data_IF_451224366749
#
_entry.id   IF_451224366749
#
_cell.length_a   1.000
_cell.length_b   1.000
_cell.length_c   1.000
_cell.angle_alpha   90.00
_cell.angle_beta   90.00
_cell.angle_gamma   90.00
#
_symmetry.space_group_name_H-M   'P 1'
#
loop_
_entity.id
_entity.type
_entity.pdbx_description
1 polymer ?
#
# COMPACT_ATOMS: atom_id res chain seq x y z
N UNK A 1 -4.20 -18.04 -9.42
CA UNK A 1 -5.57 -18.84 -8.62
C UNK A 1 -6.44 -18.97 -10.01
N UNK A 2 -7.11 -20.51 -9.90
CA UNK A 2 -8.34 -20.51 -10.67
C UNK A 2 -9.66 -20.51 -9.65
N UNK A 3 -10.53 -20.36 -10.76
CA UNK A 3 -12.02 -20.55 -9.94
C UNK A 3 -12.24 -21.54 -9.73
N UNK A 4 -11.77 -22.81 -10.25
CA UNK A 4 -11.83 -24.12 -9.79
C UNK A 4 -11.28 -24.43 -8.43
N UNK A 5 -10.30 -24.26 -8.06
CA UNK A 5 -9.58 -24.45 -6.89
C UNK A 5 -10.21 -23.20 -5.64
N UNK A 6 -10.94 -22.06 -5.97
CA UNK A 6 -11.78 -21.26 -4.96
C UNK A 6 -13.05 -22.15 -5.00
N UNK A 7 -13.36 -22.77 -5.78
CA UNK A 7 -14.82 -23.71 -5.99
C UNK A 7 -14.77 -24.85 -4.57
N UNK A 8 -13.55 -25.57 -4.94
CA UNK A 8 -12.88 -26.90 -3.95
C UNK A 8 -12.94 -26.62 -2.75
N UNK A 9 -11.90 -25.53 -2.30
CA UNK A 9 -11.34 -24.50 -1.28
C UNK A 9 -12.78 -24.63 -0.26
N UNK A 10 -13.87 -23.64 -1.19
CA UNK A 10 -15.23 -22.79 -0.72
C UNK A 10 -15.99 -24.55 -0.46
N UNK A 11 -15.98 -25.68 -1.11
CA UNK A 11 -16.66 -26.58 -0.45
C UNK A 11 -16.05 -27.65 0.73
N UNK A 12 -14.88 -27.39 0.92
CA UNK A 12 -14.19 -28.39 1.64
C UNK A 12 -14.79 -27.24 3.11
N UNK A 13 -14.60 -26.07 3.59
CA UNK A 13 -14.92 -24.82 4.58
C UNK A 13 -16.13 -24.25 4.64
N UNK A 14 -16.98 -24.91 3.93
CA UNK A 14 -18.40 -24.05 4.33
C UNK A 14 -19.21 -25.04 5.05
N UNK A 15 -19.49 -24.58 6.10
CA UNK A 15 -20.06 -24.77 7.18
C UNK A 15 -19.23 -25.71 8.52
N UNK A 16 -17.63 -25.82 8.30
CA UNK A 16 -16.68 -26.25 9.10
C UNK A 16 -15.64 -25.03 9.79
N UNK A 17 -16.29 -23.76 9.70
CA UNK A 17 -16.32 -22.75 10.24
C UNK A 17 -17.30 -21.55 10.39
N UNK A 18 -17.24 -20.58 11.40
CA UNK A 18 -18.22 -19.64 11.73
C UNK A 18 -18.16 -18.57 10.97
N UNK A 19 -17.15 -18.08 10.45
CA UNK A 19 -16.73 -16.90 9.52
C UNK A 19 -15.61 -17.52 8.48
N UNK A 20 -15.87 -16.60 7.56
CA UNK A 20 -15.04 -16.46 6.19
C UNK A 20 -15.07 -15.09 6.17
N UNK A 21 -13.29 -15.04 6.09
CA UNK A 21 -13.26 -13.47 5.75
C UNK A 21 -12.70 -13.60 4.35
N UNK A 22 -13.27 -12.57 3.65
CA UNK A 22 -13.03 -12.51 2.19
C UNK A 22 -12.11 -11.01 1.51
N UNK A 23 -11.51 -11.39 1.21
CA UNK A 23 -10.82 -9.97 0.46
C UNK A 23 -11.59 -9.22 -0.83
N UNK A 24 -12.27 -8.46 -0.60
CA UNK A 24 -13.09 -7.30 -1.63
C UNK A 24 -12.04 -6.86 -2.77
N UNK A 25 -10.63 -6.98 -2.63
CA UNK A 25 -9.85 -6.13 -3.58
C UNK A 25 -9.02 -7.17 -4.64
N UNK A 26 -9.12 -8.65 -4.45
CA UNK A 26 -8.81 -9.65 -5.09
C UNK A 26 -9.92 -9.88 -6.28
N UNK A 27 -8.81 -10.32 -7.07
CA UNK A 27 -9.09 -10.35 -8.76
C UNK A 27 -9.06 -11.50 -8.81
N UNK A 28 -9.96 -12.49 -9.27
CA UNK A 28 -9.67 -14.03 -10.25
C UNK A 28 -9.76 -14.02 -11.41
N UNK A 29 -9.33 -14.50 -12.24
CA UNK A 29 -9.05 -14.76 -13.84
C UNK A 29 -10.61 -15.39 -13.98
N UNK A 30 -11.27 -15.15 -14.94
CA UNK A 30 -12.83 -15.76 -14.88
C UNK A 30 -13.12 -16.05 -16.31
N UNK A 31 -13.13 -17.37 -16.86
CA UNK A 31 -13.16 -17.71 -18.18
C UNK A 31 -14.46 -17.42 -18.82
N UNK A 32 -15.19 -16.66 -19.53
CA UNK A 32 -16.27 -16.25 -19.97
C UNK A 32 -16.60 -17.61 -21.14
N UNK A 33 -15.56 -17.26 -22.26
CA UNK A 33 -16.13 -18.20 -23.66
C UNK A 33 -14.40 -19.07 -23.74
N UNK A 34 -14.18 -20.23 -23.42
CA UNK A 34 -13.10 -20.83 -23.69
C UNK A 34 -12.66 -21.02 -25.15
N UNK A 35 -13.53 -21.40 -26.27
CA UNK A 35 -13.31 -21.16 -28.02
C UNK A 35 -12.70 -20.33 -28.26
N UNK A 36 -12.91 -18.67 -27.41
CA UNK A 36 -12.43 -17.22 -28.10
C UNK A 36 -11.37 -16.70 -26.80
N UNK A 37 -10.99 -17.53 -26.32
CA UNK A 37 -9.88 -17.34 -24.90
C UNK A 37 -10.27 -16.29 -24.52
N UNK A 38 -11.26 -15.69 -23.91
CA UNK A 38 -11.96 -14.20 -23.68
C UNK A 38 -12.26 -14.51 -21.92
N UNK A 39 -11.02 -13.55 -21.08
CA UNK A 39 -11.19 -14.05 -19.86
C UNK A 39 -11.96 -12.43 -19.36
N UNK A 40 -12.70 -12.24 -18.13
CA UNK A 40 -13.19 -11.47 -17.23
C UNK A 40 -12.37 -11.50 -16.17
N UNK A 41 -11.57 -10.43 -15.26
CA UNK A 41 -11.32 -10.24 -13.86
C UNK A 41 -12.25 -10.45 -12.85
N UNK A 42 -12.95 -11.54 -12.59
CA UNK A 42 -13.92 -11.72 -11.58
C UNK A 42 -13.42 -10.85 -10.66
N UNK A 43 -14.43 -10.74 -9.15
CA UNK A 43 -14.12 -10.33 -7.60
C UNK A 43 -14.53 -11.38 -7.40
N UNK A 44 -13.43 -11.74 -6.20
CA UNK A 44 -13.10 -13.37 -5.20
C UNK A 44 -14.44 -13.15 -4.36
N UNK A 45 -15.11 -11.78 -3.63
CA UNK A 45 -16.04 -11.52 -3.12
C UNK A 45 -17.18 -12.28 -3.80
N UNK A 46 -17.60 -11.98 -5.19
CA UNK A 46 -18.96 -12.30 -5.83
C UNK A 46 -18.96 -13.78 -5.40
N UNK A 47 -17.99 -14.38 -6.25
CA UNK A 47 -17.56 -15.67 -6.41
C UNK A 47 -18.23 -16.58 -4.51
N UNK A 48 -17.29 -15.98 -3.61
CA UNK A 48 -17.62 -17.00 -2.12
C UNK A 48 -18.86 -15.99 -1.96
N UNK A 49 -19.90 -15.08 -2.09
CA UNK A 49 -21.08 -15.23 -1.48
C UNK A 49 -22.31 -16.00 -2.37
N UNK A 50 -21.72 -16.19 -3.64
CA UNK A 50 -22.88 -16.97 -4.97
C UNK A 50 -22.76 -18.62 -4.51
N UNK A 51 -21.26 -18.96 -3.44
CA UNK A 51 -20.91 -20.47 -3.47
C UNK A 51 -21.11 -20.38 -1.79
N UNK A 52 -20.43 -19.65 -0.75
CA UNK A 52 -21.16 -19.83 0.47
C UNK A 52 -22.75 -20.46 1.11
N UNK A 53 -22.78 -20.82 1.60
CA UNK A 53 -24.00 -21.34 2.36
C UNK A 53 -24.20 -21.09 3.62
N UNK A 54 -24.11 -21.74 4.07
CA UNK A 54 -23.69 -22.24 5.42
C UNK A 54 -22.96 -21.55 7.27
N UNK A 55 -21.77 -20.90 6.17
CA UNK A 55 -20.35 -19.59 7.35
C UNK A 55 -21.02 -18.68 6.50
N UNK A 56 -20.72 -17.49 8.02
CA UNK A 56 -21.00 -16.11 7.78
C UNK A 56 -19.82 -15.38 7.11
N UNK A 57 -20.26 -15.08 5.62
CA UNK A 57 -19.53 -13.75 5.02
C UNK A 57 -19.06 -12.49 5.51
N UNK A 58 -17.92 -12.30 5.37
CA UNK A 58 -17.61 -10.80 5.70
C UNK A 58 -16.63 -10.41 4.82
N UNK A 59 -16.85 -9.39 4.08
CA UNK A 59 -15.78 -8.37 3.32
C UNK A 59 -14.91 -7.87 4.17
N UNK A 60 -13.74 -7.60 3.80
CA UNK A 60 -12.93 -6.78 3.95
C UNK A 60 -11.84 -6.26 2.93
N UNK A 61 -11.28 -5.30 3.14
CA UNK A 61 -10.53 -4.22 2.30
C UNK A 61 -8.78 -4.38 2.69
N UNK A 62 -7.98 -5.20 2.28
CA UNK A 62 -6.81 -5.33 3.34
C UNK A 62 -6.12 -4.17 3.19
N UNK A 63 -5.75 -3.52 1.76
CA UNK A 63 -5.25 -2.25 1.52
C UNK A 63 -5.51 -0.93 2.69
N UNK A 64 -6.85 -1.05 3.02
CA UNK A 64 -7.69 0.33 3.99
C UNK A 64 -7.19 -0.13 5.54
N UNK A 65 -6.84 -1.21 5.59
CA UNK A 65 -6.35 -1.71 6.62
C UNK A 65 -5.09 -1.59 6.96
N UNK A 66 -4.40 -1.93 6.30
CA UNK A 66 -2.72 -1.24 6.08
C UNK A 66 -2.51 0.04 6.20
N UNK A 67 -3.21 0.80 5.41
CA UNK A 67 -3.22 2.07 5.33
C UNK A 67 -3.81 2.95 6.63
N UNK A 68 -4.80 2.45 7.55
CA UNK A 68 -4.87 2.97 8.34
C UNK A 68 -4.33 2.54 10.02
N UNK A 69 -3.83 1.11 10.25
CA UNK A 69 -2.56 0.82 10.72
C UNK A 69 -1.35 1.29 10.41
N UNK A 70 -0.86 1.81 9.34
CA UNK A 70 0.19 2.89 9.43
C UNK A 70 0.12 4.43 9.85
N UNK A 71 -1.49 4.73 9.29
CA UNK A 71 -1.23 5.95 10.08
C UNK A 71 -1.89 6.04 11.75
N UNK A 72 -2.28 5.18 12.03
CA UNK A 72 -2.61 4.86 13.62
C UNK A 72 -0.98 5.00 14.30
N UNK A 73 -0.39 4.22 13.56
CA UNK A 73 1.13 4.04 14.03
C UNK A 73 1.83 4.97 14.24
N UNK A 74 2.25 5.99 12.82
CA UNK A 74 2.73 6.99 13.01
C UNK A 74 2.27 8.48 13.67
N UNK A 75 1.10 8.28 13.86
CA UNK A 75 0.39 9.26 14.98
C UNK A 75 0.73 8.87 16.19
N UNK A 76 0.70 7.75 16.72
CA UNK A 76 1.27 7.16 18.18
C UNK A 76 2.38 7.89 18.10
N UNK A 77 3.91 7.49 17.22
CA UNK A 77 5.55 7.61 17.28
C UNK A 77 5.71 8.87 17.25
N UNK A 78 4.92 9.82 16.20
CA UNK A 78 4.71 11.40 16.29
C UNK A 78 4.05 11.98 17.40
N UNK A 79 4.75 13.02 17.72
CA UNK A 79 4.26 13.74 18.36
C UNK A 79 2.95 14.69 17.98
N UNK A 80 3.20 14.99 16.47
CA UNK A 80 2.21 15.67 15.63
C UNK A 80 2.84 15.18 14.34
N UNK A 81 1.85 15.07 13.30
CA UNK A 81 2.27 14.56 11.81
C UNK A 81 2.41 15.83 11.13
N UNK A 82 1.37 16.98 11.65
CA UNK A 82 1.35 18.41 10.72
C UNK A 82 3.07 19.11 10.73
N UNK A 83 3.44 19.58 9.63
CA UNK A 83 4.72 20.05 9.41
C UNK A 83 6.02 18.88 9.18
N UNK A 84 5.64 17.62 9.40
CA UNK A 84 6.28 16.47 9.20
C UNK A 84 6.69 16.44 7.14
N UNK A 85 8.09 15.81 7.10
CA UNK A 85 8.15 15.53 5.80
C UNK A 85 8.39 13.72 5.57
N UNK A 86 7.08 13.60 4.91
CA UNK A 86 7.28 11.65 4.58
C UNK A 86 7.53 11.31 2.95
N UNK A 87 8.25 11.19 3.75
CA UNK A 87 8.49 10.06 2.01
C UNK A 87 8.45 8.63 1.58
N UNK A 88 7.73 8.70 0.42
CA UNK A 88 6.47 6.79 -0.07
C UNK A 88 7.19 6.81 -1.36
N UNK A 89 7.85 5.56 -1.41
CA UNK A 89 8.58 4.79 -2.01
C UNK A 89 7.59 3.59 -2.71
N UNK A 90 6.78 3.61 -3.65
CA UNK A 90 6.25 3.21 -4.14
C UNK A 90 4.64 4.24 -4.10
N UNK A 91 4.38 4.49 -5.42
CA UNK A 91 3.06 5.22 -4.73
C UNK A 91 1.31 4.08 -5.97
N UNK A 92 1.68 2.87 -5.67
CA UNK A 92 0.42 1.86 -5.76
C UNK A 92 -0.42 1.83 -4.85
N UNK A 93 -1.78 1.15 -4.39
CA UNK A 93 -2.66 1.53 -4.43
C UNK A 93 -2.60 2.02 -2.83
N UNK A 94 -1.75 1.15 -2.07
CA UNK A 94 -1.35 1.55 -0.37
C UNK A 94 -1.30 2.69 -0.29
N UNK A 95 0.54 3.26 -1.35
CA UNK A 95 1.05 4.44 -0.84
C UNK A 95 0.44 5.61 -0.99
N UNK A 96 -0.57 5.46 -2.39
CA UNK A 96 -1.45 6.60 -2.87
C UNK A 96 -2.38 7.11 -1.90
N UNK A 97 -2.97 6.14 -1.24
CA UNK A 97 -4.12 6.29 -0.21
C UNK A 97 -3.44 6.51 1.10
N UNK A 98 -2.17 6.51 1.66
CA UNK A 98 -1.57 6.59 2.68
C UNK A 98 -0.55 8.07 2.03
N UNK A 99 -0.71 8.58 0.97
CA UNK A 99 -0.20 9.49 1.17
C UNK A 99 -1.47 11.12 0.86
N UNK A 100 -2.63 11.11 0.74
CA UNK A 100 -3.66 11.20 0.53
C UNK A 100 -3.70 11.23 2.50
N UNK A 101 -3.99 10.39 2.80
CA UNK A 101 -4.63 10.54 4.54
C UNK A 101 -3.34 11.45 4.93
N UNK A 102 -2.25 11.41 4.86
CA UNK A 102 -0.83 11.88 5.45
C UNK A 102 -1.14 13.75 5.24
N UNK A 103 -1.19 13.94 3.88
CA UNK A 103 -0.84 14.96 3.09
C UNK A 103 -2.43 15.84 3.87
N UNK A 104 -3.25 15.72 3.77
CA UNK A 104 -4.47 15.95 4.66
C UNK A 104 -4.26 16.27 6.60
N UNK A 105 -3.34 15.59 6.91
CA UNK A 105 -2.96 15.94 8.33
C UNK A 105 -1.90 16.80 8.27
N UNK A 106 -1.62 17.86 6.93
CA UNK A 106 -0.96 18.89 7.35
C UNK A 106 0.65 18.39 6.73
N UNK A 107 1.01 17.01 6.46
CA UNK A 107 2.60 16.69 6.43
C UNK A 107 2.85 16.74 4.57
N UNK A 108 3.86 17.09 4.82
CA UNK A 108 4.64 17.01 3.64
C UNK A 108 4.93 16.06 3.06
N UNK A 109 4.07 15.62 1.29
CA UNK A 109 4.40 13.95 1.26
C UNK A 109 5.05 14.23 0.02
N UNK A 110 6.36 13.60 -0.29
CA UNK A 110 7.30 12.92 -1.35
C UNK A 110 7.14 11.74 -1.69
N UNK A 111 6.26 11.53 -3.58
CA UNK A 111 6.20 9.68 -3.67
C UNK A 111 7.51 9.63 -4.94
N UNK A 112 7.57 8.38 -4.76
CA UNK A 112 8.08 7.57 -6.00
C UNK A 112 7.60 6.87 -6.83
N UNK A 113 7.67 6.62 -7.93
CA UNK A 113 7.37 5.50 -8.31
C UNK A 113 8.28 5.48 -10.05
N UNK A 114 8.48 3.89 -10.25
CA UNK A 114 9.10 3.52 -11.55
C UNK A 114 8.68 4.28 -13.08
N UNK A 115 7.31 4.20 -13.03
CA UNK A 115 6.90 4.73 -13.86
C UNK A 115 6.65 6.06 -13.77
N UNK A 116 7.32 7.33 -14.11
CA UNK A 116 7.43 8.59 -13.89
C UNK A 116 6.00 9.56 -14.44
N UNK A 117 5.38 8.90 -15.51
CA UNK A 117 4.30 9.08 -16.36
C UNK A 117 3.12 8.88 -15.41
N UNK A 118 2.97 7.85 -14.71
CA UNK A 118 2.00 7.76 -14.01
C UNK A 118 2.33 7.95 -12.33
N UNK A 119 3.65 8.19 -12.17
CA UNK A 119 3.68 8.87 -10.93
C UNK A 119 3.36 10.09 -10.35
N UNK A 120 3.65 11.27 -11.88
CA UNK A 120 2.88 12.47 -11.48
C UNK A 120 1.35 12.37 -11.94
N UNK A 121 0.92 11.70 -12.65
CA UNK A 121 -0.60 11.96 -12.49
C UNK A 121 -0.97 11.61 -11.35
N UNK A 122 -0.67 10.45 -10.72
CA UNK A 122 -1.00 10.24 -8.97
C UNK A 122 -1.02 11.54 -8.35
N UNK A 123 0.22 12.04 -8.28
CA UNK A 123 0.48 13.45 -7.29
C UNK A 123 -0.35 14.48 -7.59
N UNK A 124 -0.58 14.80 -9.07
CA UNK A 124 -1.45 15.43 -9.46
C UNK A 124 -3.09 14.91 -9.15
N UNK A 125 -2.85 14.25 -9.39
CA UNK A 125 -5.01 13.43 -9.11
C UNK A 125 -5.21 13.87 -7.53
N UNK A 126 -4.47 13.23 -6.82
CA UNK A 126 -4.14 13.24 -5.25
C UNK A 126 -4.07 14.73 -4.78
N UNK A 127 -3.27 15.66 -5.44
CA UNK A 127 -3.13 17.10 -5.05
C UNK A 127 -5.03 18.17 -5.28
N UNK A 128 -5.80 17.46 -6.11
CA UNK A 128 -6.77 17.50 -6.97
C UNK A 128 -8.31 17.37 -6.17
N UNK A 129 -8.04 16.13 -5.30
CA UNK A 129 -9.26 15.49 -4.96
C UNK A 129 -8.54 15.85 -2.96
N UNK A 130 -7.43 16.16 -2.48
CA UNK A 130 -7.53 16.69 -1.09
C UNK A 130 -8.28 17.50 -1.00
N UNK A 131 -8.50 17.72 0.37
CA UNK A 131 -9.53 18.83 1.25
C UNK A 131 -9.05 20.26 0.23
N UNK A 132 -9.71 20.90 0.35
CA UNK A 132 -8.99 22.41 -0.38
C UNK A 132 -8.73 23.55 1.29
N UNK A 133 -8.91 22.78 2.36
CA UNK A 133 -8.25 23.55 3.50
C UNK A 133 -6.65 22.80 3.55
N UNK A 134 -6.65 22.10 2.38
CA UNK A 134 -4.87 21.66 2.82
C UNK A 134 -4.00 22.24 2.26
N UNK A 135 -3.16 22.79 2.85
CA UNK A 135 -1.88 23.76 2.47
C UNK A 135 -0.61 22.69 1.70
N UNK A 136 -0.83 21.76 2.56
CA UNK A 136 0.82 20.86 2.20
C UNK A 136 -0.45 19.55 1.34
N UNK A 137 1.19 19.62 -0.08
CA UNK A 137 1.04 19.00 -1.15
C UNK A 137 1.57 17.79 -1.36
N UNK A 138 1.55 16.94 -2.31
CA UNK A 138 2.43 15.71 -2.51
C UNK A 138 2.77 15.99 -3.74
N UNK A 139 4.41 15.73 -3.75
CA UNK A 139 5.58 15.78 -4.94
C UNK A 139 5.86 14.59 -5.13
N UNK A 140 5.81 14.42 -6.42
CA UNK A 140 6.88 12.96 -7.14
C UNK A 140 7.94 13.69 -7.92
N UNK A 141 8.78 12.89 -7.30
CA UNK A 141 10.23 13.16 -7.94
C UNK A 141 10.19 11.69 -8.68
N UNK A 142 11.12 11.85 -9.79
CA UNK A 142 11.89 10.50 -10.09
C UNK A 142 13.06 10.08 -10.00
N UNK A 143 13.43 10.46 -8.69
CA UNK A 143 14.51 10.38 -8.02
C UNK A 143 14.66 9.65 -6.85
N UNK A 144 14.59 8.15 -6.28
CA UNK A 144 14.45 8.07 -4.98
C UNK A 144 15.51 8.57 -4.22
N UNK A 145 16.41 9.05 -4.30
CA UNK A 145 17.28 9.71 -3.42
C UNK A 145 16.70 11.54 -2.70
N UNK A 146 16.39 11.84 -4.18
CA UNK A 146 15.26 13.08 -3.77
C UNK A 146 14.08 13.27 -3.47
N UNK A 147 13.65 11.90 -3.48
CA UNK A 147 12.44 11.72 -2.82
C UNK A 147 12.05 11.85 -1.38
N UNK A 148 13.57 11.00 -1.03
CA UNK A 148 13.85 10.66 0.42
C UNK A 148 14.37 11.70 1.37
N UNK A 149 15.19 12.70 0.98
CA UNK A 149 16.19 13.44 1.38
C UNK A 149 15.86 14.31 2.21
N UNK A 150 16.00 14.39 3.64
CA UNK A 150 15.57 14.71 4.55
C UNK A 150 14.35 14.45 5.36
N UNK A 151 13.66 13.44 5.18
CA UNK A 151 12.31 13.12 5.11
C UNK A 151 12.03 12.62 7.39
N UNK A 152 11.22 12.73 7.65
CA UNK A 152 10.95 12.40 8.78
C UNK A 152 10.50 10.93 9.56
N UNK A 153 10.16 10.56 7.72
CA UNK A 153 9.54 9.47 8.05
C UNK A 153 9.88 8.77 6.48
N UNK A 154 10.47 7.25 6.08
CA UNK A 154 10.61 6.79 5.05
C UNK A 154 9.84 5.84 4.82
N UNK A 155 8.64 5.33 3.56
CA UNK A 155 7.73 4.46 3.89
C UNK A 155 7.79 3.37 2.57
N UNK A 156 8.66 2.30 2.24
CA UNK A 156 8.45 1.88 1.54
C UNK A 156 7.26 0.74 1.55
N UNK A 157 6.56 1.00 0.37
CA UNK A 157 5.57 0.63 -0.37
C UNK A 157 5.47 -0.02 -1.75
N UNK A 158 6.72 -0.71 -2.32
CA UNK A 158 6.66 -1.24 -3.51
C UNK A 158 6.52 -2.73 -3.05
N UNK A 159 6.73 -3.43 -4.59
CA UNK A 159 6.55 -5.15 -4.23
C UNK A 159 7.66 -5.24 -5.10
N UNK A 160 8.39 -6.44 -4.35
CA UNK A 160 9.00 -7.34 -5.22
C UNK A 160 10.62 -6.72 -4.96
N UNK A 161 11.39 -5.83 -5.19
CA UNK A 161 12.35 -5.71 -5.00
C UNK A 161 13.39 -4.26 -4.03
N UNK A 162 14.09 -4.87 -3.20
CA UNK A 162 14.77 -3.68 -2.53
C UNK A 162 14.69 -2.35 -2.51
N UNK A 163 14.38 -1.91 -2.72
CA UNK A 163 14.78 -0.14 -3.38
C UNK A 163 15.75 0.96 -2.57
N UNK A 164 15.09 0.78 -1.14
CA UNK A 164 15.95 0.89 0.02
C UNK A 164 17.20 0.83 0.26
N UNK A 165 18.55 1.33 0.04
CA UNK A 165 19.81 0.59 0.43
C UNK A 165 20.57 1.95 1.22
N UNK A 166 21.74 1.74 1.90
CA UNK A 166 22.34 2.36 2.51
C UNK A 166 22.47 3.87 2.51
N UNK A 167 22.42 4.70 1.31
CA UNK A 167 22.35 5.46 0.25
C UNK A 167 21.16 6.30 0.41
N UNK A 168 19.90 5.67 0.72
CA UNK A 168 18.66 6.35 1.33
C UNK A 168 18.63 6.39 2.40
N UNK A 169 18.73 5.47 3.23
CA UNK A 169 18.93 5.47 4.73
C UNK A 169 19.74 6.66 5.46
N UNK A 170 21.01 6.69 4.57
CA UNK A 170 21.91 7.90 5.02
C UNK A 170 21.12 9.55 4.20
N UNK A 171 20.05 9.36 3.45
CA UNK A 171 19.94 10.48 3.05
C UNK A 171 18.91 11.12 3.85
N UNK A 172 17.91 10.08 4.79
CA UNK A 172 16.90 10.67 5.68
C UNK A 172 16.99 11.58 6.35
N UNK A 173 16.61 11.76 7.98
CA UNK A 173 17.11 12.03 8.68
C UNK A 173 17.31 11.09 10.42
N UNK A 174 18.47 11.98 11.13
CA UNK A 174 18.74 10.27 11.86
C UNK A 174 17.86 9.74 12.96
N UNK A 175 16.76 10.35 13.05
CA UNK A 175 16.22 10.10 13.81
C UNK A 175 15.04 9.90 13.38
N UNK A 176 14.77 9.69 11.81
CA UNK A 176 13.58 9.35 10.76
C UNK A 176 13.29 8.02 11.29
N UNK A 177 11.66 7.84 11.30
CA UNK A 177 11.14 6.30 11.46
C UNK A 177 10.98 5.97 10.02
N UNK A 178 11.73 4.34 9.79
CA UNK A 178 11.20 3.55 8.50
C UNK A 178 10.37 2.52 8.86
N UNK A 179 9.28 2.47 7.77
CA UNK A 179 8.17 1.45 7.59
C UNK A 179 8.05 0.66 6.43
N UNK A 180 8.72 -0.42 6.41
CA UNK A 180 8.55 -1.35 5.24
C UNK A 180 6.62 -2.05 5.57
N UNK A 181 6.32 -1.72 3.93
CA UNK A 181 4.65 -2.13 4.14
C UNK A 181 4.84 -2.66 2.86
N UNK A 182 5.91 -3.04 2.54
CA UNK A 182 6.08 -3.93 1.05
C UNK A 182 7.09 -5.31 1.12
N UNK A 183 7.02 -6.03 1.25
CA UNK A 183 8.02 -7.19 1.56
C UNK A 183 9.23 -6.80 1.08
N UNK A 184 10.36 -6.79 2.06
CA UNK A 184 12.00 -6.80 1.53
C UNK A 184 12.12 -5.36 1.10
N UNK A 185 11.57 -4.11 1.43
CA UNK A 185 11.90 -3.11 0.24
C UNK A 185 13.14 -2.84 0.80
N UNK A 186 13.48 -3.33 1.81
CA UNK A 186 15.22 -2.52 2.26
C UNK A 186 16.31 -3.63 2.11
N UNK A 187 17.41 -3.05 1.65
CA UNK A 187 18.26 -4.46 1.76
C UNK A 187 19.15 -4.32 3.00
N UNK A 188 19.75 -5.78 3.28
CA UNK A 188 20.47 -6.27 4.72
C UNK A 188 21.29 -5.30 5.02
N UNK A 189 21.94 -4.88 4.36
CA UNK A 189 22.93 -3.71 4.71
C UNK A 189 22.03 -2.48 5.25
N UNK A 190 21.28 -2.02 4.52
CA UNK A 190 20.03 -0.89 5.02
C UNK A 190 19.87 -0.79 6.47
N UNK A 191 19.28 -1.89 6.49
CA UNK A 191 18.90 -2.63 8.09
C UNK A 191 19.27 -2.66 9.05
N UNK A 192 21.19 -3.40 8.62
CA UNK A 192 22.18 -3.42 9.83
C UNK A 192 22.69 -1.52 9.75
N UNK A 193 22.66 -0.90 8.94
CA UNK A 193 23.37 0.46 9.05
C UNK A 193 21.70 1.23 10.04
N UNK A 194 20.56 0.85 9.69
CA UNK A 194 19.79 2.05 10.21
C UNK A 194 19.81 1.37 11.79
N UNK A 195 19.87 0.14 12.11
CA UNK A 195 20.25 -0.30 13.64
C UNK A 195 21.34 -0.05 14.72
N UNK A 196 22.08 -0.04 13.37
CA UNK A 196 23.60 0.72 14.29
C UNK A 196 23.74 2.32 14.89
N UNK A 197 22.61 2.90 13.75
CA UNK A 197 22.38 4.66 13.94
C UNK A 197 21.18 4.61 15.58
N UNK A 198 20.73 3.69 15.74
CA UNK A 198 20.00 3.64 16.61
C UNK A 198 20.56 3.05 18.27
#
# INVERSE_FOLDING_TARGET
>A
FEQSILTEIIDIIDGEVDYIFVDSEKKIPVTIHPKLNVVETGNLSKICFQKIKKSRILEYKPNDITVNATWSFLSQKLSFLSGKKVSILGSGNIGSKLALKLVECGVSVSIYRRNAHKGYGIAQGLNFIKSENTVSNITFHENILQTSFMSDVLIGASNGVPIIDVDIVKSIKSDAIIVDLGKNNLTQDAIQHALDQN
#
